data_IF_031283936564
#
_entry.id   IF_031283936564
#
_cell.length_a   1.000
_cell.length_b   1.000
_cell.length_c   1.000
_cell.angle_alpha   90.00
_cell.angle_beta   90.00
_cell.angle_gamma   90.00
#
_symmetry.space_group_name_H-M   'P 1'
#
loop_
_entity.id
_entity.type
_entity.pdbx_description
1 polymer ?
#
# COMPACT_ATOMS: atom_id res chain seq x y z
N UNK A 1 -13.21 12.59 27.85
CA UNK A 1 -13.75 11.25 27.27
C UNK A 1 -12.60 10.73 26.56
N UNK A 2 -12.64 9.17 26.78
CA UNK A 2 -11.57 8.62 26.03
C UNK A 2 -11.97 8.83 24.25
N UNK A 3 -11.37 9.21 23.43
CA UNK A 3 -11.86 9.19 21.93
C UNK A 3 -11.75 7.73 21.28
N UNK A 4 -12.45 7.11 21.02
CA UNK A 4 -12.83 6.18 20.73
C UNK A 4 -12.01 5.78 19.32
N UNK A 5 -11.16 4.28 18.68
CA UNK A 5 -10.86 4.35 17.59
C UNK A 5 -11.63 4.94 16.04
N UNK A 6 -12.61 5.32 16.05
CA UNK A 6 -13.50 5.42 15.02
C UNK A 6 -14.53 6.71 14.96
N UNK A 7 -14.27 7.76 14.22
CA UNK A 7 -15.43 9.13 14.06
C UNK A 7 -14.99 9.10 12.78
N UNK A 8 -16.76 10.27 12.70
CA UNK A 8 -17.18 10.33 11.31
C UNK A 8 -16.08 11.65 10.77
N UNK A 9 -15.93 11.40 9.35
CA UNK A 9 -15.42 12.50 8.63
C UNK A 9 -15.91 13.57 7.88
N UNK A 10 -15.71 14.49 7.83
CA UNK A 10 -16.27 15.53 6.97
C UNK A 10 -15.10 15.63 5.95
N UNK A 11 -15.92 15.25 4.45
CA UNK A 11 -15.21 15.03 3.00
C UNK A 11 -16.24 15.53 2.20
N UNK A 12 -15.34 16.20 0.89
CA UNK A 12 -15.71 16.16 -0.13
C UNK A 12 -15.62 15.31 -1.43
N UNK A 13 -16.62 14.46 -1.67
CA UNK A 13 -16.71 13.66 -2.58
C UNK A 13 -16.36 13.66 -4.49
N UNK A 14 -15.50 13.15 -4.99
CA UNK A 14 -15.70 13.00 -6.46
C UNK A 14 -17.11 13.00 -7.12
N UNK A 15 -17.57 13.92 -8.33
CA UNK A 15 -18.55 13.49 -8.95
C UNK A 15 -18.60 11.92 -9.94
N UNK A 16 -19.93 11.39 -9.49
CA UNK A 16 -20.06 10.37 -10.40
C UNK A 16 -19.13 10.24 -12.32
N UNK A 17 -19.55 11.58 -12.32
CA UNK A 17 -18.97 11.81 -14.35
C UNK A 17 -17.45 11.82 -14.25
N UNK A 18 -16.71 12.19 -12.90
CA UNK A 18 -15.37 12.23 -12.96
C UNK A 18 -14.79 11.03 -12.73
N UNK A 19 -15.25 10.59 -11.73
CA UNK A 19 -14.67 9.46 -11.12
C UNK A 19 -13.66 8.56 -11.54
N UNK A 20 -13.87 8.07 -12.99
CA UNK A 20 -13.41 7.55 -13.58
C UNK A 20 -11.84 8.28 -14.33
N UNK A 21 -12.02 9.46 -14.59
CA UNK A 21 -11.16 10.37 -14.86
C UNK A 21 -9.92 11.04 -13.96
N UNK A 22 -10.16 11.14 -12.86
CA UNK A 22 -9.65 11.72 -11.29
C UNK A 22 -9.38 11.19 -10.74
N UNK A 23 -9.59 9.72 -10.53
CA UNK A 23 -9.33 8.84 -9.37
C UNK A 23 -7.91 8.22 -10.00
N UNK A 24 -6.65 8.58 -9.22
CA UNK A 24 -5.65 7.51 -9.71
C UNK A 24 -5.77 6.40 -9.46
N UNK A 25 -4.56 5.12 -10.06
CA UNK A 25 -4.50 3.89 -9.61
C UNK A 25 -3.36 4.34 -8.36
N UNK A 26 -3.04 3.65 -7.68
CA UNK A 26 -2.34 3.44 -6.48
C UNK A 26 -0.65 4.08 -7.01
N UNK A 27 -0.26 4.81 -6.06
CA UNK A 27 1.09 5.49 -6.23
C UNK A 27 2.16 4.87 -6.61
N UNK A 28 2.11 3.69 -6.00
CA UNK A 28 3.29 2.45 -6.11
C UNK A 28 2.76 1.41 -6.73
N UNK A 29 1.95 1.36 -7.66
CA UNK A 29 2.01 0.64 -8.19
C UNK A 29 2.41 1.29 -9.58
N UNK A 30 2.42 2.35 -10.04
CA UNK A 30 3.36 2.90 -11.21
C UNK A 30 5.17 2.88 -11.06
N UNK A 31 5.53 3.08 -12.16
CA UNK A 31 7.06 3.34 -12.15
C UNK A 31 6.64 5.02 -12.65
N UNK A 32 7.62 5.51 -11.81
CA UNK A 32 8.09 7.18 -12.39
C UNK A 32 7.61 7.42 -13.91
N UNK A 33 8.01 6.85 -14.91
CA UNK A 33 7.71 6.75 -16.23
C UNK A 33 6.40 6.78 -16.66
N UNK A 34 5.83 5.77 -15.84
CA UNK A 34 4.18 5.21 -16.51
C UNK A 34 3.65 6.17 -15.17
N UNK A 35 3.51 6.92 -13.92
CA UNK A 35 3.35 7.96 -14.04
C UNK A 35 3.11 9.35 -14.65
N UNK A 36 4.42 9.60 -15.48
CA UNK A 36 4.51 10.67 -16.37
C UNK A 36 3.62 10.66 -17.70
N UNK A 37 3.45 9.31 -18.20
CA UNK A 37 2.55 9.23 -19.32
C UNK A 37 0.82 9.30 -19.03
N UNK A 38 0.60 8.69 -17.65
CA UNK A 38 -0.82 9.04 -17.20
C UNK A 38 -0.96 10.29 -17.18
N UNK A 39 0.02 11.22 -16.20
CA UNK A 39 -0.43 13.07 -16.75
C UNK A 39 -0.24 13.53 -17.57
N UNK A 40 0.93 13.03 -18.59
CA UNK A 40 0.66 13.69 -19.71
C UNK A 40 -0.50 13.43 -20.59
N UNK A 41 -1.55 12.50 -20.74
CA UNK A 41 -2.63 12.45 -21.81
C UNK A 41 -3.75 12.71 -20.47
N UNK A 42 -3.60 12.60 -19.46
CA UNK A 42 -4.99 13.64 -18.91
C UNK A 42 -4.20 14.67 -17.52
N UNK A 43 -4.28 15.92 -17.68
CA UNK A 43 -4.77 16.93 -16.56
C UNK A 43 -5.40 17.06 -15.97
N UNK A 44 -6.55 16.07 -15.37
CA UNK A 44 -7.19 16.32 -14.40
C UNK A 44 -7.16 14.65 -13.48
N UNK A 45 -6.41 13.67 -14.14
CA UNK A 45 -6.34 12.83 -12.78
C UNK A 45 -5.30 13.05 -11.63
N UNK A 46 -5.37 12.92 -10.63
CA UNK A 46 -5.48 13.10 -9.34
C UNK A 46 -4.00 12.94 -8.73
N UNK A 47 -2.90 11.81 -10.00
CA UNK A 47 -1.65 12.08 -9.84
C UNK A 47 -1.04 13.43 -9.75
N UNK A 48 -1.37 14.43 -10.89
CA UNK A 48 -0.89 16.05 -10.50
C UNK A 48 -0.86 16.16 -9.25
N UNK A 49 -1.86 16.09 -7.77
CA UNK A 49 -1.90 16.30 -6.52
C UNK A 49 -0.93 15.68 -5.58
N UNK A 50 -0.79 14.14 -5.62
CA UNK A 50 0.27 13.61 -5.17
C UNK A 50 1.35 13.25 -5.27
N UNK A 51 1.91 14.22 -6.22
CA UNK A 51 3.23 13.88 -6.87
C UNK A 51 4.75 14.50 -5.52
N UNK A 52 4.99 13.22 -5.49
CA UNK A 52 6.19 13.33 -4.66
C UNK A 52 7.32 13.74 -5.15
N UNK A 53 8.31 14.38 -4.48
CA UNK A 53 10.28 15.05 -4.73
C UNK A 53 10.97 14.05 -5.35
N UNK A 54 11.60 14.01 -6.01
CA UNK A 54 12.09 12.96 -6.98
C UNK A 54 11.63 11.96 -8.11
N UNK A 55 10.62 12.11 -8.04
CA UNK A 55 9.85 11.40 -9.38
C UNK A 55 10.36 11.75 -10.41
N UNK A 56 10.48 13.33 -10.87
CA UNK A 56 10.45 14.12 -12.48
C UNK A 56 12.35 14.13 -12.57
N UNK A 57 12.46 13.15 -13.65
CA UNK A 57 13.75 13.50 -14.21
C UNK A 57 14.24 14.99 -14.28
N UNK A 58 13.60 15.78 -13.96
CA UNK A 58 13.68 17.49 -13.82
C UNK A 58 14.42 17.75 -12.77
N UNK A 59 15.17 18.37 -12.95
CA UNK A 59 16.18 19.47 -11.32
C UNK A 59 14.77 20.30 -10.60
N UNK A 60 14.01 19.95 -10.87
CA UNK A 60 12.73 20.72 -9.79
C UNK A 60 13.18 20.31 -8.59
N UNK A 61 12.75 21.83 -7.77
CA UNK A 61 13.02 21.89 -6.35
C UNK A 61 11.97 21.15 -5.43
N UNK A 62 12.02 21.10 -4.29
CA UNK A 62 10.67 20.53 -3.56
C UNK A 62 9.23 21.17 -3.42
N UNK A 63 9.64 22.36 -3.55
CA UNK A 63 9.04 23.72 -3.71
C UNK A 63 7.92 23.97 -4.52
N UNK A 64 8.75 24.00 -6.27
CA UNK A 64 8.04 24.04 -7.02
C UNK A 64 6.96 22.86 -7.35
N UNK A 65 7.84 21.43 -6.94
CA UNK A 65 6.82 20.26 -6.89
C UNK A 65 5.31 20.42 -6.02
N UNK A 66 5.82 20.95 -4.92
CA UNK A 66 4.64 21.27 -4.15
C UNK A 66 3.67 22.53 -4.74
N UNK A 67 3.85 23.42 -5.01
CA UNK A 67 3.49 24.83 -5.85
C UNK A 67 2.29 24.04 -7.23
N UNK A 68 2.96 22.92 -7.74
CA UNK A 68 2.70 22.39 -8.77
C UNK A 68 1.56 21.35 -8.38
N UNK A 69 1.58 20.75 -7.49
CA UNK A 69 0.25 20.12 -6.66
C UNK A 69 -0.90 20.69 -6.39
N UNK A 70 -0.87 22.29 -5.68
CA UNK A 70 -1.30 22.71 -5.39
C UNK A 70 -1.91 23.61 -6.40
N UNK A 71 -0.98 23.86 -7.70
CA UNK A 71 -2.22 24.23 -9.04
C UNK A 71 -3.17 23.46 -9.56
N UNK A 72 -2.71 22.17 -9.32
CA UNK A 72 -3.30 20.73 -9.80
C UNK A 72 -4.58 20.65 -8.75
N UNK A 73 -4.74 20.58 -7.50
CA UNK A 73 -5.92 20.51 -6.62
C UNK A 73 -6.72 21.95 -6.93
N UNK A 74 -6.18 23.16 -7.00
CA UNK A 74 -6.70 23.92 -7.47
C UNK A 74 -7.45 24.06 -8.65
N UNK A 75 -7.01 23.24 -9.51
CA UNK A 75 -7.61 23.16 -11.44
C UNK A 75 -8.70 22.00 -11.08
N UNK A 76 -8.73 21.03 -10.18
CA UNK A 76 -9.49 20.01 -9.55
C UNK A 76 -11.00 20.71 -8.86
N UNK A 77 -10.80 21.42 -7.78
CA UNK A 77 -12.08 22.22 -7.34
C UNK A 77 -12.71 23.70 -8.48
N UNK A 78 -11.77 23.74 -8.92
CA UNK A 78 -12.64 24.91 -10.18
C UNK A 78 -13.02 24.50 -10.97
N UNK A 79 -13.09 23.39 -11.98
CA UNK A 79 -13.91 22.63 -12.33
C UNK A 79 -14.93 21.90 -11.78
N UNK A 80 -15.32 22.04 -10.66
CA UNK A 80 -16.49 21.91 -9.76
C UNK A 80 -16.78 20.01 -10.20
N UNK A 81 -15.66 19.38 -9.77
CA UNK A 81 -15.56 18.13 -9.76
C UNK A 81 -15.52 16.99 -8.51
N UNK A 82 -15.52 18.32 -7.74
CA UNK A 82 -15.77 17.56 -6.00
C UNK A 82 -17.57 18.09 -5.93
N UNK A 83 -17.93 17.46 -5.43
CA UNK A 83 -19.17 17.73 -4.52
C UNK A 83 -19.00 18.49 -3.23
N UNK A 84 -20.43 19.26 -2.78
CA UNK A 84 -20.34 20.04 -1.43
C UNK A 84 -19.52 19.23 -0.72
N UNK A 85 -18.84 19.82 0.76
CA UNK A 85 -18.81 18.91 1.94
C UNK A 85 -19.97 18.47 2.43
N UNK A 86 -19.77 17.21 2.85
CA UNK A 86 -20.99 16.49 3.25
C UNK A 86 -20.59 16.56 4.85
N UNK A 87 -21.22 17.04 5.50
CA UNK A 87 -21.94 17.07 7.25
C UNK A 87 -20.70 15.51 7.64
N UNK A 88 -20.20 15.55 9.09
CA UNK A 88 -19.53 14.53 9.56
C UNK A 88 -20.52 13.17 9.42
N UNK A 89 -19.61 12.38 8.54
CA UNK A 89 -20.37 11.15 7.94
C UNK A 89 -19.59 10.17 8.39
N UNK A 90 -20.09 8.37 7.82
CA UNK A 90 -19.05 7.47 7.50
C UNK A 90 -19.36 7.40 6.05
N UNK A 91 -18.30 6.36 5.35
CA UNK A 91 -18.66 5.70 4.53
C UNK A 91 -18.27 4.16 4.27
N UNK A 92 -18.88 3.58 3.45
CA UNK A 92 -18.34 2.32 3.04
C UNK A 92 -17.63 2.53 2.01
N UNK A 93 -16.14 1.88 1.57
CA UNK A 93 -15.50 1.82 0.23
C UNK A 93 -15.40 0.42 0.03
N UNK A 94 -15.76 -0.06 -1.02
CA UNK A 94 -15.88 -1.25 -1.71
C UNK A 94 -14.64 -1.25 -2.69
N UNK A 95 -13.75 -2.41 -2.71
CA UNK A 95 -12.61 -2.51 -3.94
C UNK A 95 -13.16 -4.14 -4.20
N UNK A 96 -12.93 -3.95 -5.76
CA UNK A 96 -13.09 -5.81 -5.83
C UNK A 96 -12.22 -5.61 -7.05
N UNK A 97 -11.53 -6.82 -7.31
CA UNK A 97 -10.51 -7.09 -8.01
C UNK A 97 -10.74 -8.53 -8.35
N UNK A 98 -10.78 -8.88 -9.87
CA UNK A 98 -11.27 -10.32 -10.18
C UNK A 98 -12.41 -10.86 -8.79
N UNK A 99 -12.11 -11.69 -8.65
CA UNK A 99 -12.72 -13.02 -7.77
C UNK A 99 -12.44 -12.48 -6.12
N UNK A 100 -11.37 -11.58 -5.70
CA UNK A 100 -11.67 -10.76 -4.75
C UNK A 100 -12.27 -9.48 -4.22
N UNK A 101 -13.13 -9.63 -3.13
CA UNK A 101 -13.41 -8.00 -2.56
C UNK A 101 -13.15 -8.00 -1.41
N UNK A 102 -12.53 -6.28 -0.83
CA UNK A 102 -13.05 -6.11 0.09
C UNK A 102 -13.31 -4.93 0.50
N UNK A 103 -14.05 -4.80 1.52
CA UNK A 103 -15.38 -3.15 2.03
C UNK A 103 -14.50 -3.16 3.12
N UNK A 104 -14.15 -1.41 3.07
CA UNK A 104 -13.60 -0.81 4.35
C UNK A 104 -14.67 0.29 4.77
N UNK A 105 -14.71 0.17 5.91
CA UNK A 105 -15.26 1.68 7.00
C UNK A 105 -14.41 2.60 6.52
N UNK A 106 -15.06 3.79 5.63
CA UNK A 106 -14.18 5.04 5.57
C UNK A 106 -14.77 6.25 6.54
N UNK A 107 -13.42 6.87 7.83
CA UNK A 107 -13.63 7.76 8.77
C UNK A 107 -12.36 8.38 9.06
N UNK A 108 -12.26 8.61 10.30
CA UNK A 108 -11.51 9.65 11.03
C UNK A 108 -11.07 8.88 12.09
N UNK A 109 -9.86 8.81 12.28
CA UNK A 109 -9.44 7.85 13.60
C UNK A 109 -8.19 9.20 14.52
N UNK A 110 -8.36 9.67 15.93
CA UNK A 110 -7.82 10.38 16.43
C UNK A 110 -6.83 9.85 16.30
N UNK A 111 -5.33 10.74 16.07
CA UNK A 111 -3.85 10.89 16.69
C UNK A 111 -3.35 10.08 17.88
N UNK A 112 -4.21 10.46 19.22
CA UNK A 112 -4.56 10.01 20.18
C UNK A 112 -4.06 8.45 20.19
N UNK A 113 -5.10 7.74 19.29
CA UNK A 113 -5.26 6.53 19.65
C UNK A 113 -3.63 5.94 18.61
N UNK A 114 -2.68 6.49 18.10
CA UNK A 114 -1.27 5.96 18.01
C UNK A 114 -0.79 6.25 18.79
N UNK A 115 -0.71 7.22 19.82
CA UNK A 115 0.47 7.38 21.01
C UNK A 115 -0.02 6.18 21.98
N UNK A 116 -1.77 5.86 21.32
CA UNK A 116 -1.77 4.77 22.88
C UNK A 116 -1.40 3.39 22.71
N UNK A 117 -1.00 3.33 21.24
CA UNK A 117 -0.63 2.30 21.06
C UNK A 117 -1.82 1.25 20.15
N UNK A 118 -2.85 1.59 20.33
CA UNK A 118 -3.90 1.62 19.52
C UNK A 118 -3.72 0.66 17.80
N UNK A 119 -2.75 1.99 17.24
CA UNK A 119 -2.59 1.72 15.83
C UNK A 119 -1.39 1.23 15.67
N UNK A 120 -1.43 -0.20 15.15
CA UNK A 120 0.30 -1.05 15.23
C UNK A 120 0.56 -1.07 13.77
N UNK A 121 1.80 0.04 13.64
CA UNK A 121 2.30 -0.45 12.46
C UNK A 121 3.45 -1.56 12.41
N UNK A 122 3.59 -2.05 11.49
CA UNK A 122 4.16 -3.17 10.80
C UNK A 122 5.55 -3.20 9.80
N UNK A 123 5.83 -2.16 9.43
CA UNK A 123 7.09 -1.57 8.33
C UNK A 123 7.77 -0.72 9.39
N UNK A 124 8.98 -0.42 8.89
CA UNK A 124 9.71 0.97 9.38
C UNK A 124 9.65 1.42 8.28
N UNK A 125 9.41 3.15 8.80
CA UNK A 125 9.77 4.30 8.14
C UNK A 125 10.95 4.72 7.30
N UNK A 126 11.00 5.26 5.95
CA UNK A 126 12.15 6.71 6.10
C UNK A 126 11.45 7.60 6.54
N UNK A 127 12.12 8.35 7.13
CA UNK A 127 12.39 9.23 7.56
C UNK A 127 12.17 10.96 6.55
N UNK A 128 13.32 10.83 5.81
CA UNK A 128 12.81 11.79 4.85
C UNK A 128 11.76 11.95 4.01
N UNK A 129 11.11 10.51 3.65
CA UNK A 129 9.83 10.39 2.78
C UNK A 129 8.55 10.81 3.98
N UNK A 130 8.59 10.55 5.13
CA UNK A 130 7.74 11.05 6.01
C UNK A 130 7.59 12.64 6.38
N UNK A 131 8.99 12.91 6.31
CA UNK A 131 8.44 14.19 6.20
C UNK A 131 8.36 15.31 5.24
N UNK A 132 8.96 14.66 3.92
CA UNK A 132 8.33 15.44 2.71
C UNK A 132 6.82 15.27 2.43
N UNK A 133 6.36 14.17 3.07
CA UNK A 133 4.77 14.11 3.23
C UNK A 133 3.78 14.83 4.13
N UNK A 134 4.61 14.87 4.95
CA UNK A 134 4.50 15.89 6.42
C UNK A 134 4.18 17.93 5.60
N UNK A 135 5.38 17.68 5.07
CA UNK A 135 5.39 19.17 4.17
C UNK A 135 4.60 19.32 3.17
N UNK A 136 3.99 18.41 2.38
CA UNK A 136 3.15 18.39 1.58
C UNK A 136 1.85 18.53 2.06
N UNK A 137 1.22 18.08 3.03
CA UNK A 137 0.07 17.83 4.31
C UNK A 137 -0.19 19.87 4.79
N UNK A 138 0.92 20.01 4.94
CA UNK A 138 1.06 21.13 5.26
C UNK A 138 0.77 22.61 4.53
N UNK A 139 1.19 22.56 3.31
CA UNK A 139 0.54 23.08 2.31
C UNK A 139 -0.34 22.82 1.43
N UNK A 140 -0.63 21.71 1.21
CA UNK A 140 -1.93 21.32 0.36
C UNK A 140 -3.22 21.28 1.40
N UNK A 141 -2.36 21.02 2.45
CA UNK A 141 -3.94 21.00 3.78
C UNK A 141 -5.74 19.62 3.24
N UNK A 142 -5.20 19.26 2.58
CA UNK A 142 -5.85 17.76 2.37
C UNK A 142 -5.25 16.64 2.25
N UNK A 143 -6.25 15.54 3.22
CA UNK A 143 -5.83 14.63 2.65
C UNK A 143 -7.04 13.83 2.02
N UNK A 144 -5.87 12.87 0.93
CA UNK A 144 -6.72 12.23 -0.20
C UNK A 144 -6.68 11.14 -0.49
N UNK A 145 -5.79 10.48 0.54
CA UNK A 145 -5.70 8.52 0.04
C UNK A 145 -5.38 8.33 1.82
N UNK A 146 -6.42 7.63 2.50
CA UNK A 146 -6.79 7.26 3.52
C UNK A 146 -5.65 6.40 3.94
N UNK A 147 -5.22 5.86 5.00
CA UNK A 147 -4.29 4.92 5.51
C UNK A 147 -5.39 3.87 5.85
N UNK A 148 -5.02 2.77 5.11
CA UNK A 148 -5.91 1.62 5.17
C UNK A 148 -5.43 0.80 6.41
N UNK A 149 -6.35 0.41 7.45
CA UNK A 149 -6.43 -0.11 8.64
C UNK A 149 -7.22 -1.50 8.48
N UNK A 150 -6.49 -2.77 9.68
CA UNK A 150 -7.01 -3.96 9.21
C UNK A 150 -7.48 -3.94 10.86
N UNK A 151 -8.89 -4.93 10.96
CA UNK A 151 -9.38 -4.86 12.14
C UNK A 151 -9.65 -6.19 11.78
N UNK A 152 -9.64 -6.85 13.62
CA UNK A 152 -9.90 -8.17 14.15
C UNK A 152 -11.64 -8.49 13.57
N UNK A 153 -12.01 -9.31 12.91
CA UNK A 153 -13.16 -9.27 11.89
C UNK A 153 -14.22 -9.78 13.22
N UNK A 154 -15.56 -8.84 13.02
CA UNK A 154 -16.85 -8.97 14.00
C UNK A 154 -18.06 -9.14 12.91
N UNK A 155 -19.11 -9.24 13.81
CA UNK A 155 -19.74 -10.40 13.00
C UNK A 155 -20.92 -8.96 13.17
N UNK A 156 -21.40 -8.17 13.93
CA UNK A 156 -21.91 -7.36 13.79
C UNK A 156 -21.68 -5.74 12.38
N UNK A 157 -20.44 -5.60 12.37
CA UNK A 157 -19.46 -4.88 11.97
C UNK A 157 -19.95 -5.49 10.43
N UNK A 158 -19.55 -7.03 9.94
CA UNK A 158 -20.18 -7.65 9.11
C UNK A 158 -21.39 -7.65 8.48
N UNK A 159 -22.32 -7.51 9.83
CA UNK A 159 -23.81 -7.91 9.51
C UNK A 159 -24.48 -6.29 8.86
N UNK A 160 -23.86 -4.83 9.32
CA UNK A 160 -24.09 -4.01 9.61
C UNK A 160 -23.71 -3.30 7.88
N UNK A 161 -22.95 -4.06 7.71
CA UNK A 161 -21.34 -3.50 6.13
C UNK A 161 -22.95 -4.23 5.17
N UNK A 162 -22.66 -5.39 5.33
CA UNK A 162 -24.07 -6.40 4.14
C UNK A 162 -25.11 -5.53 4.04
N UNK A 163 -25.78 -5.56 5.30
CA UNK A 163 -27.67 -4.86 5.48
C UNK A 163 -27.11 -3.41 4.19
N UNK A 164 -26.31 -2.66 4.77
CA UNK A 164 -25.98 -1.60 3.76
C UNK A 164 -25.93 -1.76 2.24
N UNK A 165 -25.25 -2.62 2.25
CA UNK A 165 -24.89 -3.05 0.45
C UNK A 165 -25.72 -3.80 0.06
N UNK A 166 -26.59 -4.36 0.75
CA UNK A 166 -28.04 -5.11 -0.09
C UNK A 166 -29.03 -3.68 0.08
N UNK A 167 -29.29 -3.11 0.75
CA UNK A 167 -30.54 -2.47 1.18
C UNK A 167 -29.97 -0.60 0.21
N UNK A 168 -29.00 -0.32 0.21
CA UNK A 168 -28.94 1.19 -0.17
C UNK A 168 -27.90 0.89 -1.49
N UNK A 169 -28.58 2.04 -2.64
CA UNK A 169 -27.73 2.14 -3.76
C UNK A 169 -26.52 3.05 -3.60
N UNK A 170 -24.95 2.69 -4.25
CA UNK A 170 -24.11 3.15 -3.84
C UNK A 170 -23.91 5.12 -4.57
N UNK A 171 -23.57 5.75 -3.64
CA UNK A 171 -23.66 7.10 -4.10
C UNK A 171 -22.45 7.32 -5.24
N UNK A 172 -21.51 6.49 -5.23
CA UNK A 172 -20.26 6.44 -6.56
C UNK A 172 -20.04 5.47 -6.47
N UNK A 173 -20.02 4.75 -7.99
CA UNK A 173 -19.77 3.26 -8.84
C UNK A 173 -19.24 3.61 -9.95
N UNK A 174 -17.66 3.07 -9.71
CA UNK A 174 -16.67 3.14 -11.21
C UNK A 174 -16.07 1.83 -11.50
N UNK A 175 -14.99 1.54 -12.53
CA UNK A 175 -14.20 1.02 -12.45
C UNK A 175 -13.10 1.78 -13.72
N UNK A 176 -11.47 1.61 -13.78
CA UNK A 176 -10.81 2.17 -14.33
C UNK A 176 -9.96 0.80 -15.30
N UNK A 177 -9.22 1.39 -15.77
CA UNK A 177 -8.20 0.27 -17.01
C UNK A 177 -7.83 -0.74 -16.16
N UNK A 178 -7.72 -0.37 -14.61
CA UNK A 178 -7.26 -1.59 -14.32
C UNK A 178 -8.14 -2.55 -13.74
N UNK A 179 -9.21 -2.65 -13.98
CA UNK A 179 -10.35 -3.69 -13.77
C UNK A 179 -10.92 -3.52 -12.55
N UNK A 180 -10.38 -2.46 -11.64
CA UNK A 180 -10.54 -2.61 -10.45
C UNK A 180 -11.84 -2.12 -9.82
N UNK A 181 -12.89 -2.35 -9.69
CA UNK A 181 -14.39 -1.77 -9.38
C UNK A 181 -14.57 -1.88 -7.49
N UNK A 182 -14.75 -0.46 -7.88
CA UNK A 182 -14.88 0.88 -6.43
C UNK A 182 -16.83 1.29 -6.25
N UNK A 183 -17.04 1.21 -5.44
CA UNK A 183 -17.73 1.21 -4.89
C UNK A 183 -18.17 2.05 -3.52
N UNK A 184 -18.49 3.45 -3.54
CA UNK A 184 -19.01 4.13 -1.86
C UNK A 184 -20.68 4.37 -1.57
N UNK A 185 -21.07 3.68 -0.66
CA UNK A 185 -22.11 4.07 0.50
C UNK A 185 -21.69 5.08 1.47
N UNK A 186 -22.50 5.98 1.36
CA UNK A 186 -23.19 6.84 2.62
C UNK A 186 -23.78 5.67 3.79
N UNK A 187 -22.72 6.29 4.81
CA UNK A 187 -23.79 5.19 6.25
C UNK A 187 -24.49 5.34 6.71
N UNK A 188 -26.04 5.61 7.07
CA UNK A 188 -26.83 6.23 7.51
C UNK A 188 -25.93 6.71 9.48
N UNK A 189 -27.31 7.76 9.87
CA UNK A 189 -26.87 7.71 11.15
C UNK A 189 -26.70 6.93 12.41
N UNK A 190 -27.73 6.25 12.23
CA UNK A 190 -27.92 4.70 13.24
C UNK A 190 -26.87 4.06 13.01
N UNK A 191 -26.41 3.06 12.07
CA UNK A 191 -25.93 2.38 11.64
C UNK A 191 -23.81 3.01 11.89
N UNK A 192 -23.89 4.46 11.81
CA UNK A 192 -22.58 5.17 12.04
C UNK A 192 -22.27 4.78 13.14
N UNK A 193 -23.46 4.95 14.21
CA UNK A 193 -23.11 5.13 15.83
C UNK A 193 -23.09 4.09 16.09
N UNK A 194 -23.86 2.96 15.67
CA UNK A 194 -23.17 1.09 16.14
C UNK A 194 -22.28 1.12 15.73
N UNK A 195 -21.64 1.45 14.30
CA UNK A 195 -20.11 1.22 13.87
C UNK A 195 -19.14 1.89 14.84
N UNK A 196 -19.44 3.16 15.35
CA UNK A 196 -18.24 3.57 15.80
C UNK A 196 -18.53 2.92 17.55
N UNK A 197 -19.24 2.44 17.83
CA UNK A 197 -19.07 2.06 19.38
C UNK A 197 -18.88 0.56 19.24
N UNK A 198 -19.06 -0.34 18.35
CA UNK A 198 -18.07 -1.42 18.32
C UNK A 198 -16.46 -1.20 17.92
N UNK A 199 -16.48 -0.05 16.96
CA UNK A 199 -15.08 -0.16 16.93
C UNK A 199 -13.66 0.56 18.00
N UNK A 200 -15.15 1.06 19.26
CA UNK A 200 -14.64 1.88 20.10
C UNK A 200 -13.39 1.55 20.64
N UNK A 201 -12.63 0.35 21.24
CA UNK A 201 -11.63 -0.41 21.91
C UNK A 201 -10.78 -1.40 21.04
N UNK A 202 -11.58 -1.45 19.51
CA UNK A 202 -10.38 -2.73 19.19
C UNK A 202 -9.33 -1.81 18.74
N UNK A 203 -8.42 -3.01 18.39
CA UNK A 203 -7.11 -2.37 18.08
C UNK A 203 -7.02 -2.23 16.45
N UNK A 204 -6.08 -1.85 15.94
CA UNK A 204 -5.89 -2.26 14.42
C UNK A 204 -4.14 -1.60 13.91
N UNK A 205 -4.70 -2.41 12.74
CA UNK A 205 -2.95 -2.99 11.77
C UNK A 205 -2.50 -1.53 11.07
N UNK A 206 -1.61 -1.27 11.00
CA UNK A 206 -1.54 -0.49 9.83
C UNK A 206 -1.17 -1.36 8.35
N UNK A 207 -2.24 -1.58 7.52
CA UNK A 207 -2.47 -2.18 6.31
C UNK A 207 -1.47 -1.92 5.20
N UNK A 208 -1.91 -0.65 4.74
CA UNK A 208 -1.36 0.43 3.84
C UNK A 208 -0.76 1.97 4.44
N UNK A 209 0.17 2.92 4.14
CA UNK A 209 -0.06 3.84 4.67
C UNK A 209 1.17 4.43 5.52
N UNK A 210 2.14 3.71 6.29
CA UNK A 210 2.96 3.53 7.42
C UNK A 210 3.27 5.04 7.30
N UNK A 211 3.90 5.46 6.03
CA UNK A 211 4.46 6.91 6.05
C UNK A 211 3.66 8.08 5.76
N UNK A 212 2.47 7.45 5.32
CA UNK A 212 1.35 9.20 5.78
C UNK A 212 1.14 8.92 7.15
N UNK A 213 0.41 7.95 7.67
CA UNK A 213 0.43 7.89 9.09
C UNK A 213 1.62 8.64 10.06
N UNK A 214 2.78 8.13 9.86
CA UNK A 214 4.30 9.20 10.39
C UNK A 214 4.02 10.48 9.37
N UNK A 215 3.54 10.58 8.64
CA UNK A 215 3.19 12.51 8.31
C UNK A 215 2.45 13.17 9.16
N UNK A 216 1.46 12.17 9.51
CA UNK A 216 0.17 12.90 10.27
C UNK A 216 0.40 12.87 11.02
N UNK A 217 0.91 11.78 12.32
CA UNK A 217 1.47 12.26 13.09
C UNK A 217 2.92 13.46 13.82
N UNK A 218 3.90 13.53 12.62
CA UNK A 218 4.76 14.74 12.40
C UNK A 218 3.83 15.56 12.21
N UNK A 219 2.88 16.12 11.76
CA UNK A 219 1.95 17.23 11.48
C UNK A 219 1.34 17.94 12.94
N UNK A 220 0.72 16.50 13.86
CA UNK A 220 0.20 16.99 14.97
C UNK A 220 1.11 17.08 15.84
N UNK A 221 2.41 16.91 16.01
CA UNK A 221 3.31 17.15 17.07
C UNK A 221 3.74 18.67 16.85
N UNK A 222 4.13 18.79 15.40
CA UNK A 222 4.85 20.56 14.85
C UNK A 222 3.61 21.31 15.44
N UNK A 223 2.08 21.32 15.55
CA UNK A 223 1.06 22.02 15.74
C UNK A 223 0.68 21.65 16.99
N UNK A 224 1.66 21.67 17.89
CA UNK A 224 1.34 21.63 19.65
C UNK A 224 0.31 20.34 19.93
N UNK A 225 0.06 19.28 19.39
CA UNK A 225 -1.07 18.43 19.54
C UNK A 225 -2.16 19.13 19.56
N UNK A 226 -2.97 19.54 18.52
CA UNK A 226 -3.38 20.73 18.62
C UNK A 226 -4.87 19.38 17.34
N UNK A 227 -6.19 20.21 17.81
CA UNK A 227 -6.78 19.65 17.07
C UNK A 227 -7.25 19.48 15.63
N UNK A 228 -6.60 20.33 14.86
CA UNK A 228 -6.85 20.41 13.42
C UNK A 228 -6.10 19.42 12.86
N UNK A 229 -5.45 18.97 13.27
CA UNK A 229 -4.32 18.18 12.75
C UNK A 229 -4.59 16.54 13.39
N UNK A 230 -5.58 16.67 14.69
CA UNK A 230 -5.36 15.45 15.58
C UNK A 230 -6.26 14.51 15.31
N UNK A 231 -6.21 14.20 13.60
CA UNK A 231 -7.17 13.10 12.95
C UNK A 231 -5.96 13.17 12.11
N UNK A 232 -6.25 11.07 11.84
CA UNK A 232 -6.19 10.68 10.70
C UNK A 232 -7.25 10.18 9.89
N UNK A 233 -7.19 10.35 7.96
CA UNK A 233 -8.03 9.94 7.32
C UNK A 233 -7.94 8.53 7.32
N UNK A 234 -8.81 7.19 7.53
CA UNK A 234 -8.69 5.99 7.62
C UNK A 234 -9.44 5.00 6.37
N UNK A 235 -9.42 4.09 6.61
CA UNK A 235 -10.02 2.87 5.62
C UNK A 235 -9.90 1.59 6.53
N UNK A 236 -11.01 1.24 7.58
CA UNK A 236 -10.79 0.21 8.16
C UNK A 236 -11.78 -0.90 7.45
N UNK A 237 -10.94 -2.46 7.27
CA UNK A 237 -11.01 -3.64 6.51
C UNK A 237 -11.05 -4.34 7.43
N UNK A 238 -11.70 -5.26 7.48
CA UNK A 238 -12.23 -7.02 8.65
C UNK A 238 -10.69 -7.21 7.70
N UNK A 239 -9.76 -8.14 8.52
CA UNK A 239 -8.53 -8.77 8.66
C UNK A 239 -8.76 -9.80 7.76
N UNK A 240 -9.78 -11.00 7.48
CA UNK A 240 -10.50 -11.89 6.59
C UNK A 240 -10.60 -11.28 5.63
N UNK A 241 -11.10 -10.05 4.65
CA UNK A 241 -10.91 -9.64 3.65
C UNK A 241 -9.51 -9.16 3.21
N UNK A 242 -8.84 -9.15 3.77
CA UNK A 242 -7.57 -8.89 3.50
C UNK A 242 -6.60 -9.75 2.67
N UNK A 243 -6.22 -9.19 1.29
CA UNK A 243 -5.35 -10.34 0.16
C UNK A 243 -3.48 -9.65 0.63
N UNK A 244 -2.68 -10.10 0.89
CA UNK A 244 -1.19 -10.44 1.16
C UNK A 244 -0.56 -10.61 -0.31
N UNK A 245 -0.06 -10.37 -0.89
CA UNK A 245 1.10 -10.25 -1.74
C UNK A 245 2.29 -10.47 -2.07
N UNK A 246 3.13 -11.08 -2.43
CA UNK A 246 4.63 -10.92 -2.15
C UNK A 246 5.14 -9.75 -2.48
N UNK A 247 6.15 -9.26 -2.26
CA UNK A 247 7.22 -8.23 -3.21
C UNK A 247 8.22 -9.41 -3.86
N UNK A 248 7.86 -9.63 -5.27
CA UNK A 248 9.60 -10.20 -5.43
C UNK A 248 10.83 -9.53 -5.61
N UNK A 249 11.59 -9.58 -5.80
CA UNK A 249 13.29 -9.10 -6.13
C UNK A 249 14.14 -9.37 -7.93
N UNK A 250 14.26 -8.09 -8.42
CA UNK A 250 15.19 -8.25 -9.59
C UNK A 250 16.53 -8.01 -8.86
N UNK A 251 17.63 -8.60 -9.61
CA UNK A 251 18.67 -7.58 -9.93
C UNK A 251 19.31 -7.75 -10.93
N UNK A 252 19.20 -6.48 -11.61
CA UNK A 252 19.98 -6.15 -12.65
C UNK A 252 21.30 -6.75 -13.14
N UNK A 253 22.38 -7.29 -12.59
CA UNK A 253 22.87 -8.05 -12.80
C UNK A 253 23.11 -9.61 -12.30
N UNK A 254 24.43 -10.42 -12.44
CA UNK A 254 24.83 -11.60 -11.77
C UNK A 254 25.82 -11.51 -10.84
N UNK A 255 26.12 -10.16 -10.36
CA UNK A 255 27.52 -9.88 -9.34
C UNK A 255 28.78 -10.54 -9.99
N UNK A 256 28.96 -10.77 -11.79
CA UNK A 256 30.58 -11.14 -11.93
C UNK A 256 30.02 -12.74 -12.08
N UNK A 257 28.84 -13.10 -11.40
CA UNK A 257 28.90 -14.81 -11.51
C UNK A 257 28.31 -15.63 -12.81
N UNK A 258 29.07 -16.04 -13.10
CA UNK A 258 28.21 -17.60 -14.09
C UNK A 258 26.81 -18.42 -13.29
N UNK A 259 25.46 -19.25 -14.48
CA UNK A 259 24.94 -19.52 -13.58
C UNK A 259 24.86 -20.49 -12.91
N UNK A 260 26.34 -21.20 -13.23
CA UNK A 260 26.56 -22.39 -12.61
C UNK A 260 27.11 -22.00 -11.56
N UNK A 261 27.69 -20.87 -11.33
CA UNK A 261 29.00 -20.16 -9.99
C UNK A 261 27.45 -19.68 -9.22
N UNK A 262 26.31 -19.20 -9.44
CA UNK A 262 25.61 -18.39 -8.89
C UNK A 262 24.40 -19.58 -8.20
N UNK A 263 24.84 -20.79 -8.53
CA UNK A 263 23.87 -21.74 -8.24
C UNK A 263 24.85 -22.57 -6.88
N UNK A 264 26.35 -22.87 -7.35
CA UNK A 264 27.50 -23.22 -6.27
C UNK A 264 27.50 -22.28 -5.37
N UNK A 265 26.74 -21.05 -5.41
CA UNK A 265 26.73 -20.20 -4.05
C UNK A 265 25.86 -20.06 -3.33
N UNK A 266 25.03 -20.43 -4.06
CA UNK A 266 23.20 -20.54 -3.15
C UNK A 266 23.33 -21.86 -2.46
N UNK A 267 23.48 -23.30 -3.23
CA UNK A 267 23.61 -24.11 -2.66
C UNK A 267 24.54 -24.55 -1.35
N UNK A 268 25.82 -23.75 -1.35
CA UNK A 268 26.89 -23.24 0.09
C UNK A 268 26.13 -22.56 1.22
N UNK A 269 25.18 -21.56 1.15
CA UNK A 269 23.87 -21.14 1.80
C UNK A 269 23.06 -22.35 2.21
N UNK A 270 23.05 -23.57 2.37
CA UNK A 270 21.93 -24.35 2.73
C UNK A 270 20.79 -24.37 2.02
N UNK A 271 20.75 -24.24 0.82
CA UNK A 271 19.73 -24.69 -0.12
C UNK A 271 19.89 -25.38 -1.16
N UNK A 272 18.91 -26.31 -1.62
CA UNK A 272 18.52 -26.84 -2.75
C UNK A 272 17.70 -26.48 -3.62
N UNK A 273 18.72 -26.42 -4.63
CA UNK A 273 18.09 -26.13 -6.52
C UNK A 273 17.45 -27.03 -6.98
N UNK A 274 16.48 -27.04 -7.20
CA UNK A 274 15.06 -27.77 -8.14
C UNK A 274 15.20 -27.62 -9.55
N UNK A 275 15.62 -27.69 -10.57
CA UNK A 275 15.16 -27.04 -11.70
C UNK A 275 13.41 -27.51 -12.36
N UNK A 276 13.02 -26.47 -12.51
CA UNK A 276 11.42 -26.26 -12.82
C UNK A 276 10.93 -26.40 -14.51
N UNK A 277 9.77 -27.38 -14.75
CA UNK A 277 9.44 -27.93 -15.67
C UNK A 277 8.86 -26.48 -16.28
N UNK A 278 8.74 -26.57 -18.31
CA UNK A 278 8.28 -25.19 -18.54
C UNK A 278 6.54 -25.08 -18.30
N UNK A 279 6.07 -25.63 -18.01
CA UNK A 279 4.41 -25.73 -16.88
C UNK A 279 4.48 -25.78 -15.86
N UNK A 280 5.47 -25.77 -15.01
CA UNK A 280 5.20 -25.53 -13.83
C UNK A 280 5.32 -24.46 -13.25
N UNK A 281 4.04 -24.13 -12.15
CA UNK A 281 4.19 -22.63 -11.44
C UNK A 281 4.86 -21.95 -11.36
N UNK A 282 5.57 -21.23 -10.95
CA UNK A 282 7.07 -20.77 -10.34
C UNK A 282 6.72 -19.91 -9.42
N UNK A 283 5.20 -19.78 -9.03
CA UNK A 283 5.04 -19.13 -7.83
C UNK A 283 5.15 -20.37 -6.66
N UNK A 284 6.02 -19.78 -5.30
CA UNK A 284 6.63 -20.40 -4.25
C UNK A 284 5.06 -20.48 -3.48
N UNK A 285 4.80 -21.90 -3.05
CA UNK A 285 3.99 -22.62 -2.37
C UNK A 285 3.89 -22.64 -0.87
N UNK A 286 5.29 -22.31 -0.39
CA UNK A 286 5.26 -22.38 1.29
C UNK A 286 6.15 -21.44 1.65
N UNK A 287 6.49 -20.88 3.01
CA UNK A 287 7.11 -19.96 3.25
C UNK A 287 8.77 -20.32 3.52
N UNK A 288 10.11 -19.31 2.83
CA UNK A 288 11.36 -19.49 2.87
C UNK A 288 11.44 -20.70 1.75
N UNK A 289 10.29 -20.78 0.65
CA UNK A 289 10.51 -20.95 -0.66
C UNK A 289 10.82 -20.29 -1.59
N UNK A 290 11.81 -20.04 -2.36
CA UNK A 290 11.95 -19.25 -3.51
C UNK A 290 11.67 -19.64 -4.84
N UNK A 291 11.65 -18.68 -5.80
CA UNK A 291 12.01 -19.65 -7.53
C UNK A 291 12.50 -18.67 -7.64
N UNK A 292 13.20 -18.93 -8.51
CA UNK A 292 14.91 -17.96 -9.30
C UNK A 292 14.65 -18.05 -10.34
N UNK A 293 14.61 -16.92 -11.45
CA UNK A 293 14.42 -16.38 -12.61
C UNK A 293 16.06 -16.64 -13.23
N UNK A 294 17.00 -17.07 -14.19
CA UNK A 294 17.76 -16.94 -14.85
C UNK A 294 18.43 -17.29 -15.90
N UNK A 295 18.63 -16.73 -16.87
CA UNK A 295 19.23 -17.51 -18.09
C UNK A 295 18.17 -18.52 -19.00
N UNK A 296 16.56 -18.00 -18.29
CA UNK A 296 15.86 -18.09 -19.85
C UNK A 296 14.73 -19.58 -18.78
N UNK A 297 15.36 -19.96 -17.61
CA UNK A 297 14.80 -21.10 -16.87
C UNK A 297 14.70 -20.95 -15.22
N UNK A 298 13.44 -21.07 -14.68
CA UNK A 298 12.73 -21.64 -13.34
C UNK A 298 13.55 -22.06 -12.47
N UNK A 299 13.94 -21.85 -11.39
CA UNK A 299 14.67 -22.67 -10.25
C UNK A 299 14.07 -22.56 -8.95
N UNK A 300 13.03 -23.53 -8.06
CA UNK A 300 12.81 -23.56 -7.27
C UNK A 300 14.23 -24.00 -6.18
N UNK A 301 14.49 -23.09 -5.23
CA UNK A 301 15.03 -22.46 -4.23
C UNK A 301 14.54 -23.28 -2.78
N UNK A 302 14.95 -24.13 -2.56
CA UNK A 302 14.58 -24.38 -0.53
C UNK A 302 15.44 -24.88 0.23
N UNK A 303 15.09 -23.93 1.22
CA UNK A 303 16.54 -24.17 2.12
C UNK A 303 15.69 -25.36 2.88
N UNK A 304 17.16 -25.76 3.65
CA UNK A 304 17.37 -26.95 4.41
C UNK A 304 16.26 -26.93 5.88
N UNK A 305 15.90 -25.33 6.54
CA UNK A 305 15.71 -24.89 7.70
C UNK A 305 15.47 -24.08 7.37
N UNK A 306 14.26 -23.56 8.02
CA UNK A 306 13.38 -22.15 8.31
C UNK A 306 13.40 -22.11 9.80
N UNK A 307 13.09 -21.16 10.25
CA UNK A 307 13.09 -20.76 12.01
C UNK A 307 10.99 -20.30 11.45
N UNK A 308 10.38 -20.42 12.09
CA UNK A 308 9.01 -20.21 11.58
C UNK A 308 8.71 -18.86 11.95
N UNK A 309 9.57 -18.15 12.57
CA UNK A 309 9.45 -16.47 12.53
C UNK A 309 10.05 -15.86 11.89
N UNK A 310 10.91 -16.28 10.33
CA UNK A 310 11.53 -15.95 9.79
C UNK A 310 10.76 -15.79 8.33
N UNK A 311 11.01 -14.83 7.89
CA UNK A 311 10.45 -13.89 6.81
C UNK A 311 11.42 -13.95 5.53
N UNK A 312 10.25 -14.44 3.90
CA UNK A 312 11.11 -14.92 2.72
C UNK A 312 12.30 -13.33 2.60
N UNK A 313 11.91 -12.12 2.84
CA UNK A 313 12.13 -10.99 2.02
C UNK A 313 13.73 -11.25 2.87
N UNK A 314 13.71 -11.45 4.52
CA UNK A 314 14.41 -11.20 5.42
C UNK A 314 15.94 -12.36 5.22
N UNK A 315 15.18 -13.78 4.80
CA UNK A 315 15.90 -14.89 4.38
C UNK A 315 16.88 -14.88 3.00
N UNK A 316 16.04 -14.25 2.52
CA UNK A 316 16.65 -13.86 0.94
C UNK A 316 17.47 -12.43 0.85
N UNK A 317 17.44 -11.62 1.41
CA UNK A 317 18.35 -10.59 1.99
C UNK A 317 19.72 -11.19 2.41
N UNK A 318 19.15 -11.79 3.36
CA UNK A 318 20.66 -12.23 4.28
C UNK A 318 21.45 -13.38 3.66
N UNK A 319 20.80 -14.14 3.58
CA UNK A 319 21.63 -15.60 2.49
C UNK A 319 21.92 -15.07 1.04
N UNK A 320 21.05 -14.71 0.42
CA UNK A 320 21.33 -14.32 -0.81
C UNK A 320 21.53 -12.84 -1.74
N UNK A 321 21.17 -11.53 -1.07
CA UNK A 321 20.93 -10.73 -2.10
C UNK A 321 22.51 -10.16 -1.21
N UNK A 322 22.46 -9.94 0.27
CA UNK A 322 24.09 -9.67 0.85
C UNK A 322 24.97 -10.19 0.26
N UNK A 323 25.27 -11.73 0.76
CA UNK A 323 26.62 -12.36 0.50
C UNK A 323 27.15 -12.63 -0.95
N UNK A 324 26.09 -12.82 -2.00
CA UNK A 324 26.43 -13.06 -3.20
C UNK A 324 26.46 -11.85 -3.74
N UNK A 325 25.51 -10.82 -3.77
CA UNK A 325 24.77 -9.57 -5.39
C UNK A 325 25.85 -8.89 -4.18
N UNK A 326 26.33 -8.88 -2.89
CA UNK A 326 26.79 -7.60 -2.02
C UNK A 326 25.47 -6.55 -2.20
N UNK A 327 24.10 -6.86 -2.08
CA UNK A 327 23.40 -5.48 -2.07
C UNK A 327 23.05 -4.91 -0.40
N UNK A 328 22.65 -4.53 -0.15
CA UNK A 328 22.32 -3.78 1.53
C UNK A 328 21.11 -3.86 1.61
N UNK A 329 20.39 -3.76 2.43
CA UNK A 329 19.17 -3.68 3.20
C UNK A 329 18.47 -2.26 3.27
N UNK A 330 19.76 -1.23 3.37
CA UNK A 330 19.10 -0.01 2.83
C UNK A 330 18.82 0.75 2.22
N UNK A 331 18.42 -0.25 0.38
CA UNK A 331 17.98 -0.40 -0.46
C UNK A 331 18.51 1.01 -0.99
N UNK A 332 19.61 1.51 -1.05
CA UNK A 332 20.89 2.61 -1.89
C UNK A 332 20.78 2.09 -2.74
N UNK A 333 20.86 0.80 -2.77
CA UNK A 333 21.58 0.01 -4.22
C UNK A 333 20.54 -0.11 -5.57
N UNK A 334 20.53 0.84 -6.53
CA UNK A 334 20.06 0.98 -7.50
C UNK A 334 19.98 -0.82 -8.36
N UNK A 335 20.66 -1.65 -8.39
CA UNK A 335 20.44 -2.76 -8.93
C UNK A 335 19.34 -3.37 -8.06
N UNK A 336 18.72 -3.36 -7.06
CA UNK A 336 17.58 -4.20 -6.59
C UNK A 336 16.61 -3.42 -6.84
N UNK A 337 14.94 -4.13 -7.40
CA UNK A 337 13.98 -3.68 -7.91
C UNK A 337 13.21 -4.79 -6.87
N UNK A 338 12.20 -3.83 -6.38
CA UNK A 338 10.80 -4.34 -6.05
C UNK A 338 10.07 -4.53 -7.25
N UNK A 339 9.38 -5.54 -6.97
CA UNK A 339 8.52 -5.79 -7.96
C UNK A 339 6.36 -5.83 -7.39
N UNK A 340 5.81 -5.91 -7.16
CA UNK A 340 4.98 -6.04 -6.82
C UNK A 340 4.12 -7.84 -6.97
N UNK A 341 3.76 -8.86 -5.96
CA UNK A 341 3.06 -9.80 -6.78
C UNK A 341 1.89 -9.25 -7.70
N UNK A 342 1.10 -8.29 -7.56
CA UNK A 342 0.21 -7.88 -8.58
C UNK A 342 0.47 -7.47 -9.94
N UNK A 343 1.84 -7.41 -9.89
CA UNK A 343 2.46 -6.96 -11.58
C UNK A 343 2.25 -8.76 -12.68
N UNK A 344 2.70 -9.71 -11.45
CA UNK A 344 1.78 -11.02 -12.33
C UNK A 344 4.24 -11.55 -12.68
N UNK A 345 4.41 -12.95 -12.56
CA UNK A 345 5.50 -13.51 -12.49
C UNK A 345 5.75 -13.05 -14.05
N UNK A 346 4.58 -13.24 -15.09
CA UNK A 346 5.66 -13.18 -16.46
C UNK A 346 5.86 -11.87 -16.74
N UNK A 347 5.92 -10.47 -16.06
CA UNK A 347 6.64 -9.33 -16.35
C UNK A 347 7.68 -8.98 -15.67
N UNK A 348 8.19 -9.88 -14.40
CA UNK A 348 9.31 -10.73 -13.91
C UNK A 348 10.30 -11.13 -15.19
N UNK A 349 9.66 -12.44 -15.63
CA UNK A 349 10.46 -12.78 -16.88
C UNK A 349 10.78 -11.53 -18.06
N UNK A 350 9.99 -11.19 -18.29
CA UNK A 350 10.47 -10.35 -19.56
C UNK A 350 10.96 -9.04 -18.90
N UNK A 351 11.35 -8.85 -18.30
CA UNK A 351 12.42 -7.81 -17.50
C UNK A 351 13.71 -8.22 -17.50
N UNK A 352 13.65 -9.58 -17.15
CA UNK A 352 14.87 -10.61 -16.89
C UNK A 352 15.21 -10.67 -18.06
N UNK A 353 14.57 -10.85 -19.03
CA UNK A 353 14.77 -11.12 -20.38
C UNK A 353 15.62 -10.15 -20.92
N UNK A 354 14.97 -8.85 -20.71
CA UNK A 354 15.27 -8.22 -21.28
C UNK A 354 16.55 -7.18 -21.41
N UNK A 355 16.81 -6.92 -20.32
CA UNK A 355 18.31 -6.14 -18.86
C UNK A 355 18.90 -7.19 -18.48
N UNK A 356 18.83 -8.19 -18.77
CA UNK A 356 19.17 -9.40 -18.35
C UNK A 356 19.24 -9.33 -16.50
N UNK A 357 19.84 -10.28 -15.61
CA UNK A 357 20.38 -10.27 -14.24
C UNK A 357 19.76 -11.48 -13.46
N UNK A 358 18.92 -11.89 -12.62
CA UNK A 358 18.48 -12.60 -11.74
C UNK A 358 17.10 -12.34 -10.98
N UNK A 359 15.60 -12.76 -11.51
CA UNK A 359 14.71 -12.64 -10.33
C UNK A 359 14.26 -13.63 -9.45
N UNK A 360 13.70 -13.39 -8.01
CA UNK A 360 13.66 -14.09 -7.49
C UNK A 360 11.79 -14.01 -6.89
N UNK A 361 11.20 -14.71 -7.20
CA UNK A 361 9.63 -14.95 -6.51
C UNK A 361 9.69 -15.40 -5.40
N UNK A 362 8.59 -14.86 -4.46
CA UNK A 362 8.79 -15.15 -2.98
C UNK A 362 7.36 -15.61 -2.97
N UNK A 363 7.43 -16.18 -1.45
CA UNK A 363 5.98 -16.62 -0.87
C UNK A 363 5.13 -15.01 -0.17
N UNK A 364 3.85 -14.60 -0.58
CA UNK A 364 3.05 -13.93 0.34
C UNK A 364 3.15 -14.37 1.88
N UNK A 365 3.34 -13.31 2.79
CA UNK A 365 3.59 -13.60 4.03
C UNK A 365 2.38 -13.78 4.58
N UNK A 366 1.84 -14.75 5.68
CA UNK A 366 0.53 -14.87 5.78
C UNK A 366 -0.02 -14.04 6.83
N UNK A 367 -0.77 -13.63 6.63
CA UNK A 367 -1.66 -12.63 7.66
C UNK A 367 -1.63 -12.80 9.28
N UNK A 368 -1.19 -13.99 9.59
CA UNK A 368 -1.47 -14.74 10.87
C UNK A 368 0.50 -14.31 11.09
N UNK A 369 1.63 -14.74 10.62
CA UNK A 369 2.49 -14.09 10.76
C UNK A 369 2.69 -12.60 10.82
N UNK A 370 2.43 -11.97 10.04
CA UNK A 370 2.47 -10.52 10.37
C UNK A 370 1.13 -9.84 11.48
N UNK A 371 0.61 -10.50 11.88
CA UNK A 371 -0.44 -10.17 13.20
C UNK A 371 1.03 -9.97 14.42
N UNK A 372 1.51 -11.85 14.24
CA UNK A 372 2.37 -12.16 15.11
C UNK A 372 3.79 -11.21 15.49
N UNK A 373 4.14 -10.64 14.28
CA UNK A 373 5.47 -10.05 14.23
C UNK A 373 4.96 -8.26 15.08
N UNK A 374 3.77 -7.65 14.55
CA UNK A 374 2.89 -6.12 14.95
C UNK A 374 2.47 -6.42 16.13
N UNK A 375 1.81 -7.39 16.71
CA UNK A 375 1.69 -7.95 18.17
C UNK A 375 2.86 -8.02 19.16
N UNK A 376 3.85 -8.15 18.97
CA UNK A 376 5.27 -8.08 19.56
C UNK A 376 5.96 -6.72 19.02
N UNK A 377 5.55 -5.53 18.46
CA UNK A 377 5.97 -4.40 18.15
C UNK A 377 7.19 -4.84 17.32
N UNK A 378 7.72 -5.55 16.58
CA UNK A 378 8.50 -5.82 15.93
C UNK A 378 8.33 -5.43 14.82
N UNK A 379 8.95 -5.21 13.50
CA UNK A 379 8.93 -4.86 12.00
C UNK A 379 9.41 -4.99 11.04
N UNK A 380 8.80 -5.98 10.04
CA UNK A 380 8.79 -6.17 8.97
C UNK A 380 10.34 -5.30 8.61
N UNK A 381 11.40 -6.49 7.34
CA UNK A 381 11.97 -5.43 6.48
C UNK A 381 11.19 -4.86 5.50
N UNK A 382 11.90 -3.69 5.24
CA UNK A 382 11.03 -2.92 3.67
C UNK A 382 10.41 -3.93 2.73
N UNK A 383 9.14 -3.53 2.21
CA UNK A 383 8.66 -4.03 1.20
C UNK A 383 8.43 -5.60 1.21
N UNK A 384 8.35 -6.26 2.74
CA UNK A 384 7.93 -7.65 3.03
C UNK A 384 6.62 -8.00 2.30
N UNK A 385 5.24 -7.18 2.58
CA UNK A 385 3.88 -7.00 2.26
C UNK A 385 3.54 -6.12 1.37
N UNK A 386 2.61 -6.98 0.16
CA UNK A 386 1.78 -5.94 -0.03
C UNK A 386 0.46 -6.41 -0.45
N UNK A 387 -0.47 -5.28 0.23
CA UNK A 387 -1.81 -5.66 0.32
C UNK A 387 -2.35 -4.92 -0.79
N UNK A 388 -3.26 -5.67 -1.21
CA UNK A 388 -4.60 -5.44 -2.34
C UNK A 388 -5.34 -6.33 -2.72
N UNK A 389 -6.10 -5.40 -3.16
CA UNK A 389 -6.32 -3.94 -3.78
C UNK A 389 -5.81 -2.65 -2.94
N UNK A 390 -5.33 -1.78 -3.45
CA UNK A 390 -5.00 -0.83 -2.83
C UNK A 390 -6.16 0.52 -2.82
N UNK A 391 -5.97 1.23 -1.64
CA UNK A 391 -7.14 2.02 -1.42
C UNK A 391 -6.97 3.26 -2.62
N UNK A 392 -7.43 4.43 -3.06
CA UNK A 392 -7.16 5.01 -4.04
C UNK A 392 -7.37 6.54 -3.46
N UNK A 393 -6.32 7.39 -4.43
CA UNK A 393 -6.33 9.02 -4.27
C UNK A 393 -7.36 9.25 -5.35
N UNK A 394 -8.22 10.67 -4.72
CA UNK A 394 -9.13 12.00 -4.57
C UNK A 394 -10.21 11.33 -5.29
N UNK A 395 -10.79 9.79 -4.61
CA UNK A 395 -12.28 10.11 -4.02
C UNK A 395 -12.61 11.01 -3.55
N UNK A 396 -12.16 10.96 -2.03
CA UNK A 396 -12.27 12.05 -0.77
C UNK A 396 -11.43 12.90 -0.78
N UNK A 397 -12.06 14.17 -0.52
CA UNK A 397 -11.07 15.15 -0.42
C UNK A 397 -11.64 15.79 1.08
N UNK A 398 -10.26 15.06 1.81
CA UNK A 398 -10.29 15.82 3.54
C UNK A 398 -9.76 16.99 3.84
N UNK A 399 -10.04 18.01 4.52
CA UNK A 399 -9.62 19.18 4.90
C UNK A 399 -9.21 19.07 6.05
N UNK A 400 -7.98 20.01 6.05
CA UNK A 400 -7.53 19.60 7.46
C UNK A 400 -6.62 21.56 7.97
#
# INVERSE_FOLDING_TARGET
>A
MELGLLSRVEAQLVRQEWAERVVSPAYDALRPEQRFEVMKKDPYVFLHVTRSFGDDENEKTAEEVSASNAAALSRLLSANIYGKVRGPSLYLYQLRSGDHQQTGIIGDVPLAAVKEGRIIPHERIRPSRSLHLADHLEKIRVQSSPVALGYEDDEHVATIISSIQNNETPILHFQREDLIEQKIWPVADVDASALIEIMRDKYAYVVDGHHRLSAASEMWIRNGESGSFGKLFAAFFPLSELKISAFHRRVTDMAGHSLDDLYKEIAARDFSLLPMGEDEDPQPKASGEFSMYAGGQWTAIKPARIHPSEIDAGLLQRKILSPIFHIDEAGADNRLQYLPGAVGLNHLVDQTDLDGGVAFALHPVPIAQLLSVADRRMTFPPKSTYFQPKVRSGIFLVHR
#
